data_IF_458070369471
#
_entry.id   IF_458070369471
#
_cell.length_a   1.000
_cell.length_b   1.000
_cell.length_c   1.000
_cell.angle_alpha   90.00
_cell.angle_beta   90.00
_cell.angle_gamma   90.00
#
_symmetry.space_group_name_H-M   'P 1'
#
loop_
_entity.id
_entity.type
_entity.pdbx_description
1 polymer ?
#
# COMPACT_ATOMS: atom_id res chain seq x y z
N UNK A 1 -4.88 -30.35 8.80
CA UNK A 1 -4.32 -29.31 8.49
C UNK A 1 -5.08 -28.91 7.12
N UNK A 2 -5.91 -29.72 6.57
CA UNK A 2 -6.50 -29.26 5.45
C UNK A 2 -8.25 -28.10 6.14
N UNK A 3 -8.26 -28.62 7.13
CA UNK A 3 -9.79 -28.10 7.85
C UNK A 3 -9.54 -26.32 8.19
N UNK A 4 -8.30 -25.41 8.37
CA UNK A 4 -7.83 -24.32 8.90
C UNK A 4 -7.49 -23.23 7.64
N UNK A 5 -8.91 -22.70 7.01
CA UNK A 5 -8.37 -21.25 6.22
C UNK A 5 -7.42 -20.33 6.11
N UNK A 6 -7.31 -20.19 7.15
CA UNK A 6 -5.75 -19.73 7.80
C UNK A 6 -4.18 -20.28 7.75
N UNK A 7 -4.17 -21.62 7.90
CA UNK A 7 -2.92 -22.18 8.09
C UNK A 7 -3.12 -22.53 6.11
N UNK A 8 -4.07 -22.57 5.33
CA UNK A 8 -3.91 -22.69 3.74
C UNK A 8 -3.40 -21.58 3.14
N UNK A 9 -3.51 -20.15 3.60
CA UNK A 9 -3.14 -18.85 3.08
C UNK A 9 -1.50 -18.67 3.47
N UNK A 10 -1.42 -19.25 4.62
CA UNK A 10 0.39 -19.50 4.99
C UNK A 10 1.31 -20.35 4.40
N UNK A 11 0.44 -21.81 4.10
CA UNK A 11 0.79 -22.78 3.34
C UNK A 11 1.52 -22.32 2.03
N UNK A 12 1.58 -21.69 1.23
CA UNK A 12 1.84 -20.55 -0.20
C UNK A 12 3.36 -19.83 0.29
N UNK A 13 3.38 -19.03 1.75
CA UNK A 13 4.61 -18.44 2.35
C UNK A 13 6.04 -19.46 2.79
N UNK A 14 5.12 -20.76 3.24
CA UNK A 14 6.21 -21.83 3.45
C UNK A 14 6.59 -22.49 2.46
N UNK A 15 5.89 -22.59 1.27
CA UNK A 15 6.13 -23.12 0.60
C UNK A 15 7.10 -22.08 -0.49
N UNK A 16 6.99 -21.21 -0.69
CA UNK A 16 7.86 -19.71 -0.94
C UNK A 16 9.42 -20.08 -0.19
N UNK A 17 9.41 -19.86 1.37
CA UNK A 17 10.66 -20.28 1.73
C UNK A 17 11.35 -21.76 1.39
N UNK A 18 10.50 -22.71 1.91
CA UNK A 18 11.25 -23.83 1.21
C UNK A 18 11.45 -24.06 -0.17
N UNK A 19 11.19 -23.71 -0.81
CA UNK A 19 11.39 -23.53 -2.58
C UNK A 19 12.71 -22.85 -3.10
N UNK A 20 12.88 -21.70 -2.15
CA UNK A 20 14.12 -20.57 -1.68
C UNK A 20 15.42 -21.56 -1.54
N UNK A 21 15.19 -21.78 -0.43
CA UNK A 21 16.16 -23.01 0.23
C UNK A 21 16.34 -23.91 -0.76
N UNK A 22 15.54 -24.58 -1.24
CA UNK A 22 15.98 -25.86 -2.11
C UNK A 22 16.74 -25.57 -3.40
N UNK A 23 16.33 -24.22 -4.28
CA UNK A 23 16.82 -23.48 -5.10
C UNK A 23 18.18 -23.24 -5.07
N UNK A 24 18.37 -22.42 -3.11
CA UNK A 24 20.06 -22.14 -2.94
C UNK A 24 20.84 -23.39 -2.61
N UNK A 25 20.57 -24.08 -2.33
CA UNK A 25 21.22 -25.47 -1.84
C UNK A 25 21.22 -26.47 -3.54
N UNK A 26 20.20 -26.68 -4.19
CA UNK A 26 20.42 -27.43 -5.16
C UNK A 26 21.61 -26.54 -6.81
N UNK A 27 21.61 -25.35 -6.28
CA UNK A 27 22.17 -24.17 -7.26
C UNK A 27 20.95 -24.06 -8.24
N UNK A 28 20.09 -24.67 -8.50
CA UNK A 28 19.35 -24.02 -9.49
C UNK A 28 18.77 -22.42 -9.69
N UNK A 29 19.52 -22.15 -10.83
CA UNK A 29 18.63 -20.44 -10.96
C UNK A 29 17.56 -20.64 -11.85
N UNK A 30 17.01 -19.74 -11.33
CA UNK A 30 14.94 -19.99 -12.07
C UNK A 30 15.33 -19.73 -13.52
N UNK A 31 14.93 -20.45 -14.35
CA UNK A 31 14.89 -20.63 -15.57
C UNK A 31 14.54 -18.93 -16.43
N UNK A 32 13.91 -17.80 -15.52
CA UNK A 32 13.78 -16.93 -15.98
C UNK A 32 14.55 -15.37 -15.80
N UNK A 33 15.24 -16.02 -14.96
CA UNK A 33 16.78 -14.89 -14.93
C UNK A 33 17.33 -14.95 -16.11
N UNK A 34 17.45 -15.75 -17.28
CA UNK A 34 18.22 -16.14 -18.74
C UNK A 34 17.11 -15.36 -19.85
N UNK A 35 15.89 -14.72 -19.32
CA UNK A 35 14.99 -14.25 -20.19
C UNK A 35 15.49 -13.08 -20.98
N UNK A 36 15.77 -12.44 -22.61
CA UNK A 36 16.37 -12.11 -23.12
C UNK A 36 15.55 -11.12 -23.73
N UNK A 37 13.84 -11.15 -23.42
CA UNK A 37 13.11 -10.74 -24.04
C UNK A 37 12.10 -10.44 -22.87
N UNK A 38 10.89 -9.28 -23.39
CA UNK A 38 9.83 -9.28 -22.45
C UNK A 38 8.29 -10.39 -22.60
N UNK A 39 8.06 -11.17 -21.50
CA UNK A 39 6.99 -12.24 -21.89
C UNK A 39 5.99 -12.02 -20.71
N UNK A 40 4.89 -12.52 -20.74
CA UNK A 40 3.76 -12.73 -19.85
C UNK A 40 4.32 -14.05 -18.90
N UNK A 41 4.27 -14.10 -17.51
CA UNK A 41 4.48 -15.09 -16.96
C UNK A 41 3.14 -15.70 -16.75
N UNK A 42 3.10 -17.31 -17.17
CA UNK A 42 2.31 -18.11 -16.42
C UNK A 42 2.72 -19.28 -15.50
N UNK A 43 2.05 -19.50 -14.45
CA UNK A 43 2.23 -20.33 -13.56
C UNK A 43 0.82 -21.07 -12.65
N UNK A 44 1.31 -21.76 -12.20
CA UNK A 44 0.22 -22.26 -11.63
C UNK A 44 -0.61 -21.53 -10.00
N UNK A 45 0.50 -21.26 -9.45
CA UNK A 45 0.83 -20.60 -8.09
C UNK A 45 1.81 -19.31 -8.37
N UNK A 46 1.62 -18.23 -8.20
CA UNK A 46 2.62 -17.06 -7.98
C UNK A 46 3.32 -16.67 -6.79
N UNK A 47 4.45 -16.87 -7.12
CA UNK A 47 4.76 -16.43 -5.53
C UNK A 47 5.37 -15.13 -5.39
N UNK A 48 5.06 -14.34 -4.41
CA UNK A 48 6.21 -13.14 -3.88
C UNK A 48 7.63 -12.83 -4.35
N UNK A 49 8.08 -13.95 -4.13
CA UNK A 49 9.76 -13.89 -4.51
C UNK A 49 9.87 -14.15 -6.47
N UNK A 50 8.82 -14.48 -7.12
CA UNK A 50 8.89 -14.63 -8.50
C UNK A 50 9.04 -13.03 -9.12
N UNK A 51 8.20 -12.40 -8.91
CA UNK A 51 8.00 -10.86 -9.15
C UNK A 51 9.63 -10.36 -9.00
N UNK A 52 10.04 -10.40 -7.43
CA UNK A 52 11.32 -9.59 -7.29
C UNK A 52 12.77 -10.22 -7.64
N UNK A 53 12.45 -11.20 -8.69
CA UNK A 53 13.53 -12.30 -9.09
C UNK A 53 13.72 -11.70 -10.21
N UNK A 54 13.33 -11.11 -11.16
CA UNK A 54 12.74 -10.75 -12.71
C UNK A 54 13.21 -9.30 -12.75
N UNK A 55 14.03 -9.07 -13.42
CA UNK A 55 14.14 -7.39 -14.22
C UNK A 55 13.15 -6.43 -14.12
N UNK A 56 12.92 -5.47 -13.76
CA UNK A 56 11.81 -4.39 -13.96
C UNK A 56 11.58 -4.83 -15.72
N UNK A 57 10.69 -4.62 -16.54
CA UNK A 57 9.89 -4.56 -17.46
C UNK A 57 10.19 -5.49 -18.25
N UNK A 58 10.92 -6.84 -18.00
CA UNK A 58 10.65 -7.85 -18.22
C UNK A 58 9.56 -8.73 -17.94
N UNK A 59 8.38 -8.37 -17.15
CA UNK A 59 7.19 -9.48 -17.26
C UNK A 59 6.31 -8.36 -17.80
N UNK A 60 5.62 -8.52 -19.10
CA UNK A 60 4.11 -7.72 -19.62
C UNK A 60 3.38 -8.10 -18.91
N UNK A 61 2.70 -9.57 -18.18
CA UNK A 61 1.56 -9.49 -17.59
C UNK A 61 1.76 -11.11 -16.73
N UNK A 62 0.99 -11.10 -16.17
CA UNK A 62 0.75 -12.30 -15.23
C UNK A 62 -0.31 -13.28 -15.51
N UNK A 63 -0.01 -14.39 -15.43
CA UNK A 63 -1.74 -15.18 -16.01
C UNK A 63 -1.41 -16.97 -14.37
N UNK A 64 -1.73 -17.43 -13.56
CA UNK A 64 -2.06 -17.34 -12.83
C UNK A 64 -3.21 -18.80 -12.53
N UNK A 65 -3.29 -20.00 -12.80
CA UNK A 65 -4.00 -21.48 -12.86
C UNK A 65 -4.99 -21.23 -11.52
N UNK A 66 -4.55 -20.95 -9.99
CA UNK A 66 -4.82 -20.77 -9.12
C UNK A 66 -4.40 -19.32 -7.92
N UNK A 67 -5.02 -18.82 -7.04
CA UNK A 67 -4.87 -17.96 -6.45
C UNK A 67 -6.25 -16.62 -6.76
N UNK A 68 -5.45 -15.53 -6.05
CA UNK A 68 -6.74 -14.45 -6.00
C UNK A 68 -5.83 -13.48 -5.97
N UNK A 69 -6.97 -12.26 -6.92
CA UNK A 69 -6.43 -10.70 -7.03
C UNK A 69 -6.24 -9.93 -5.75
N UNK A 70 -6.39 -10.94 -4.30
CA UNK A 70 -5.83 -10.09 -2.88
C UNK A 70 -4.71 -11.44 -2.48
N UNK A 71 -4.25 -12.16 -2.89
CA UNK A 71 -3.11 -12.46 -2.74
C UNK A 71 -1.87 -11.87 -2.65
N UNK A 72 -0.74 -11.70 -2.10
CA UNK A 72 0.42 -10.88 -1.65
C UNK A 72 1.18 -10.94 -3.00
N UNK A 73 1.45 -11.64 -4.07
CA UNK A 73 1.88 -11.80 -5.01
C UNK A 73 1.12 -10.91 -5.86
N UNK A 74 -0.20 -10.54 -5.75
CA UNK A 74 -1.33 -9.96 -6.89
C UNK A 74 -1.31 -8.82 -6.26
N UNK A 75 -0.91 -7.97 -4.88
CA UNK A 75 -0.77 -7.10 -4.22
C UNK A 75 0.28 -5.98 -4.82
N UNK A 76 1.51 -7.05 -5.40
CA UNK A 76 2.86 -6.46 -5.19
C UNK A 76 2.78 -6.39 -6.87
N UNK A 77 2.54 -7.41 -7.69
CA UNK A 77 2.12 -6.90 -9.35
C UNK A 77 0.91 -6.06 -9.50
N UNK A 78 0.17 -5.33 -8.58
CA UNK A 78 -0.25 -4.06 -8.95
C UNK A 78 0.37 -2.75 -8.67
N UNK A 79 1.25 -3.03 -7.23
CA UNK A 79 2.53 -1.95 -7.06
C UNK A 79 3.24 -1.68 -8.67
N UNK A 80 3.76 -2.65 -8.99
CA UNK A 80 4.56 -2.51 -10.26
C UNK A 80 4.30 -2.37 -11.71
N UNK A 81 2.65 -2.61 -11.24
CA UNK A 81 1.88 -2.05 -13.02
C UNK A 81 1.82 -2.86 -13.68
N UNK A 82 2.06 -4.44 -13.10
CA UNK A 82 1.79 -5.79 -14.19
C UNK A 82 0.52 -5.92 -13.92
N UNK A 83 -0.32 -6.41 -15.11
CA UNK A 83 -1.95 -6.60 -16.03
C UNK A 83 -1.62 -8.26 -15.34
N UNK A 84 -2.65 -8.93 -14.17
CA UNK A 84 -2.54 -9.81 -14.11
C UNK A 84 -3.78 -10.87 -14.07
N UNK A 85 -4.34 -12.08 -14.56
CA UNK A 85 -5.38 -12.66 -14.36
C UNK A 85 -5.06 -13.86 -13.43
N UNK A 86 -6.30 -14.36 -12.86
CA UNK A 86 -5.83 -15.55 -12.06
C UNK A 86 -6.53 -16.12 -11.68
N UNK A 87 -7.18 -17.28 -11.72
CA UNK A 87 -7.71 -18.74 -11.51
C UNK A 87 -8.03 -19.15 -13.43
N UNK A 88 -7.21 -18.94 -14.21
CA UNK A 88 -7.43 -19.55 -15.61
C UNK A 88 -7.62 -21.06 -15.16
N UNK A 89 -7.53 -21.80 -14.33
CA UNK A 89 -7.21 -22.92 -14.17
C UNK A 89 -5.69 -24.27 -14.57
N UNK A 90 -5.84 -25.01 -14.37
CA UNK A 90 -4.27 -25.56 -15.07
C UNK A 90 -4.86 -26.25 -16.33
N UNK A 91 -5.45 -26.17 -16.87
CA UNK A 91 -5.62 -26.91 -18.67
C UNK A 91 -5.07 -25.80 -19.38
N UNK A 92 -5.14 -24.56 -18.86
CA UNK A 92 -4.56 -23.12 -19.51
C UNK A 92 -3.31 -23.04 -19.89
N UNK A 93 -2.53 -23.39 -18.52
CA UNK A 93 -2.01 -23.76 -18.41
C UNK A 93 -0.67 -24.65 -19.17
N UNK A 94 -1.05 -26.06 -19.19
CA UNK A 94 -0.72 -27.12 -20.12
C UNK A 94 -0.22 -26.82 -21.49
N UNK A 95 -0.72 -26.03 -22.17
CA UNK A 95 -0.62 -25.34 -23.68
C UNK A 95 -0.12 -24.14 -23.94
N UNK A 96 0.45 -22.97 -22.84
CA UNK A 96 0.70 -21.89 -23.09
C UNK A 96 1.88 -21.67 -23.21
N UNK A 97 2.95 -22.19 -22.75
CA UNK A 97 4.20 -22.18 -22.86
C UNK A 97 4.85 -22.20 -24.21
N UNK A 98 5.68 -20.59 -24.31
CA UNK A 98 6.46 -20.51 -25.78
C UNK A 98 5.32 -20.05 -26.90
N UNK A 99 3.93 -20.11 -26.59
CA UNK A 99 2.92 -19.30 -27.74
C UNK A 99 2.27 -18.16 -26.96
N UNK A 100 2.26 -17.64 -28.09
CA UNK A 100 1.47 -15.68 -28.06
C UNK A 100 -0.20 -16.08 -27.49
N UNK A 101 0.05 -14.83 -26.46
CA UNK A 101 -1.20 -14.59 -25.89
C UNK A 101 -1.85 -13.39 -25.78
N UNK A 102 -2.54 -13.01 -25.77
CA UNK A 102 -3.41 -11.37 -25.65
C UNK A 102 -3.92 -12.24 -23.92
N UNK A 103 -2.90 -11.11 -23.34
CA UNK A 103 -4.23 -11.07 -21.42
C UNK A 103 -4.45 -9.65 -21.64
N UNK A 104 -6.08 -9.84 -21.22
CA UNK A 104 -6.72 -8.23 -21.10
C UNK A 104 -7.53 -8.34 -19.70
N UNK A 105 -6.64 -7.73 -18.74
CA UNK A 105 -6.87 -7.80 -17.22
C UNK A 105 -7.81 -7.36 -16.65
N UNK A 106 -8.17 -6.09 -17.61
CA UNK A 106 -9.41 -4.99 -17.98
C UNK A 106 -10.79 -6.14 -17.73
N UNK A 107 -10.93 -6.89 -18.76
CA UNK A 107 -12.28 -7.58 -18.96
C UNK A 107 -12.54 -9.29 -18.19
N UNK A 108 -10.86 -9.11 -17.96
CA UNK A 108 -10.81 -10.69 -17.31
C UNK A 108 -10.00 -11.89 -18.64
N UNK A 109 -9.84 -11.62 -19.45
CA UNK A 109 -9.75 -12.19 -20.65
C UNK A 109 -8.61 -12.58 -21.27
N UNK A 110 -8.36 -14.12 -21.43
CA UNK A 110 -6.90 -14.34 -21.91
C UNK A 110 -7.12 -15.18 -23.45
N UNK A 111 -6.39 -14.86 -24.25
CA UNK A 111 -6.71 -15.93 -25.46
C UNK A 111 -5.28 -15.79 -26.01
N UNK A 112 -5.01 -17.43 -26.18
CA UNK A 112 -4.29 -18.23 -26.75
C UNK A 112 -4.34 -18.26 -27.92
N UNK A 113 -3.22 -18.20 -28.85
CA UNK A 113 -2.68 -17.86 -30.42
C UNK A 113 -3.77 -17.30 -31.15
N UNK A 114 -3.46 -16.00 -30.71
CA UNK A 114 -5.22 -15.08 -31.12
C UNK A 114 -5.03 -15.25 -32.91
N UNK A 115 -5.84 -15.60 -33.18
CA UNK A 115 -6.11 -15.27 -34.56
C UNK A 115 -5.75 -13.83 -35.34
N UNK A 116 -5.71 -13.59 -36.85
CA UNK A 116 -5.47 -12.25 -37.17
C UNK A 116 -6.28 -10.97 -36.96
N UNK A 117 -7.16 -11.26 -37.04
CA UNK A 117 -8.33 -10.46 -36.05
C UNK A 117 -8.02 -10.18 -34.92
N UNK A 118 -8.30 -11.25 -33.95
CA UNK A 118 -8.06 -10.45 -32.82
C UNK A 118 -6.70 -9.56 -32.14
N UNK A 119 -5.87 -10.34 -32.31
CA UNK A 119 -4.29 -9.43 -32.70
C UNK A 119 -4.09 -7.80 -32.84
N UNK A 120 -5.06 -7.55 -34.19
CA UNK A 120 -4.99 -6.42 -34.55
C UNK A 120 -6.49 -5.85 -34.06
N UNK A 121 -7.12 -6.07 -33.25
CA UNK A 121 -8.19 -5.88 -31.78
C UNK A 121 -7.05 -5.34 -31.07
N UNK A 122 -6.07 -5.75 -30.94
CA UNK A 122 -5.74 -5.84 -29.15
C UNK A 122 -4.50 -4.78 -29.50
N UNK A 123 -3.83 -5.15 -30.63
CA UNK A 123 -2.81 -3.66 -30.91
C UNK A 123 -3.55 -2.42 -31.24
N UNK A 124 -5.02 -2.37 -31.75
CA UNK A 124 -5.47 -1.23 -31.67
C UNK A 124 -6.14 -0.55 -30.31
N UNK A 125 -6.34 -1.17 -29.45
CA UNK A 125 -6.49 -0.92 -28.17
C UNK A 125 -5.45 -0.44 -27.38
N UNK A 126 -3.87 -0.95 -27.57
CA UNK A 126 -3.15 -0.91 -26.64
C UNK A 126 -2.85 0.66 -27.18
N UNK A 127 -2.82 0.67 -28.56
CA UNK A 127 -2.60 2.17 -29.08
C UNK A 127 -3.13 3.27 -28.71
N UNK A 128 -4.70 2.69 -28.48
CA UNK A 128 -5.58 3.89 -28.04
C UNK A 128 -5.35 4.10 -26.44
N UNK A 129 -5.10 3.13 -25.88
CA UNK A 129 -4.82 3.16 -24.09
C UNK A 129 -3.60 3.96 -24.10
N UNK A 130 -2.31 4.18 -25.24
CA UNK A 130 -1.24 4.85 -25.05
C UNK A 130 -1.52 6.24 -25.32
N UNK A 131 -2.37 6.34 -26.63
CA UNK A 131 -2.64 7.96 -26.75
C UNK A 131 -3.72 8.21 -25.67
N UNK A 132 -4.55 7.86 -25.22
CA UNK A 132 -5.39 8.21 -24.01
C UNK A 132 -4.59 8.74 -22.72
N UNK A 133 -3.20 7.86 -22.54
CA UNK A 133 -2.43 8.08 -21.50
C UNK A 133 -1.20 9.07 -21.87
N UNK A 134 -0.87 9.72 -23.00
CA UNK A 134 -0.29 10.78 -23.84
C UNK A 134 -1.20 12.22 -23.77
N UNK A 135 -2.47 12.37 -23.84
CA UNK A 135 -3.38 13.25 -23.84
C UNK A 135 -3.44 13.32 -22.06
N UNK A 136 -3.32 12.60 -21.16
CA UNK A 136 -3.65 12.83 -19.91
C UNK A 136 -2.53 13.39 -19.22
N UNK A 137 -1.49 12.96 -19.84
CA UNK A 137 0.53 13.43 -19.22
C UNK A 137 0.39 14.63 -19.40
N UNK A 138 0.06 14.97 -20.99
CA UNK A 138 -0.03 16.64 -21.40
C UNK A 138 -0.93 17.68 -20.58
N UNK A 139 -2.32 16.84 -19.45
CA UNK A 139 -3.18 17.37 -18.66
C UNK A 139 -1.90 17.64 -17.45
N UNK A 140 -1.03 16.94 -17.37
CA UNK A 140 -0.22 17.20 -15.69
C UNK A 140 0.41 18.78 -15.14
N UNK A 141 0.55 19.34 -16.57
CA UNK A 141 0.98 21.04 -16.27
C UNK A 141 -0.44 21.98 -16.11
N UNK A 142 -1.23 21.37 -15.78
CA UNK A 142 -2.57 21.89 -16.65
C UNK A 142 -2.54 22.73 -14.61
N UNK A 143 -2.88 23.79 -14.08
CA UNK A 143 -3.79 24.16 -12.85
C UNK A 143 -4.69 23.23 -12.34
N UNK A 144 -4.72 22.67 -10.98
CA UNK A 144 -5.71 22.07 -10.92
C UNK A 144 -7.13 23.30 -9.67
N UNK A 145 -7.85 23.45 -10.87
CA UNK A 145 -8.66 24.77 -10.20
C UNK A 145 -10.36 24.39 -10.76
N UNK A 146 -11.22 24.33 -10.38
CA UNK A 146 -12.78 24.57 -10.31
C UNK A 146 -12.83 25.20 -12.15
N UNK A 147 -14.11 25.24 -12.08
CA UNK A 147 -14.87 25.89 -13.88
C UNK A 147 -15.16 27.53 -12.87
N UNK A 148 -14.91 27.42 -11.70
CA UNK A 148 -15.38 28.47 -10.85
C UNK A 148 -14.35 29.49 -10.64
N UNK A 149 -12.97 29.31 -10.95
CA UNK A 149 -11.80 29.50 -10.52
C UNK A 149 -10.80 29.28 -9.36
N UNK A 150 -11.46 28.04 -8.41
CA UNK A 150 -11.20 28.21 -6.93
C UNK A 150 -9.70 27.00 -7.33
N UNK A 151 -8.93 27.30 -6.68
CA UNK A 151 -7.44 26.03 -6.50
C UNK A 151 -7.96 25.10 -5.21
N UNK A 152 -7.40 23.62 -5.82
CA UNK A 152 -7.42 22.50 -4.92
C UNK A 152 -6.10 21.32 -5.34
N UNK A 153 -5.64 20.99 -4.33
CA UNK A 153 -4.73 20.26 -4.10
C UNK A 153 -5.24 18.89 -4.68
N UNK A 154 -4.28 17.88 -5.30
CA UNK A 154 -4.56 16.61 -6.00
C UNK A 154 -3.16 16.00 -4.72
N UNK A 155 -3.99 14.91 -3.95
CA UNK A 155 -3.41 14.17 -3.01
C UNK A 155 -3.22 12.81 -3.18
N UNK A 156 -2.18 12.10 -3.59
CA UNK A 156 -1.81 10.84 -3.43
C UNK A 156 -1.85 10.03 -2.29
N UNK A 157 -2.48 8.65 -2.68
CA UNK A 157 -3.03 8.08 -2.05
C UNK A 157 -1.65 6.45 -1.84
N UNK A 158 -0.90 6.23 -0.67
CA UNK A 158 0.90 5.79 -1.20
C UNK A 158 0.64 4.56 0.04
N UNK A 159 1.32 3.69 -0.07
CA UNK A 159 2.06 2.61 0.92
C UNK A 159 3.56 2.86 1.48
N UNK A 160 4.09 3.28 0.04
CA UNK A 160 5.46 3.76 0.77
C UNK A 160 6.43 4.45 -0.54
N UNK A 161 7.84 4.69 -0.15
CA UNK A 161 8.57 5.41 -0.87
C UNK A 161 8.52 4.96 -2.25
N UNK A 162 8.33 4.98 -3.14
CA UNK A 162 8.11 3.61 -4.19
C UNK A 162 7.12 4.36 -4.77
N UNK A 163 5.80 4.26 -3.76
CA UNK A 163 4.70 4.98 -4.53
C UNK A 163 4.79 6.28 -4.61
N UNK A 164 5.17 7.49 -3.55
CA UNK A 164 5.46 8.28 -3.49
C UNK A 164 6.11 9.20 -4.56
N UNK A 165 7.44 7.85 -4.88
CA UNK A 165 8.05 8.64 -6.54
C UNK A 165 7.25 8.78 -7.54
N UNK A 166 6.47 7.70 -7.53
CA UNK A 166 5.88 7.48 -8.94
C UNK A 166 4.16 8.50 -8.80
N UNK A 167 4.00 8.63 -7.60
CA UNK A 167 2.99 10.21 -7.82
C UNK A 167 3.40 11.33 -7.84
N UNK A 168 4.49 11.61 -7.08
CA UNK A 168 5.53 12.90 -8.04
C UNK A 168 5.56 13.12 -9.35
N UNK A 169 6.11 12.03 -10.04
CA UNK A 169 6.01 11.86 -11.10
C UNK A 169 4.88 12.41 -11.92
N UNK A 170 3.55 11.62 -11.63
CA UNK A 170 2.45 11.62 -11.68
C UNK A 170 1.64 13.19 -11.61
N UNK A 171 2.54 14.06 -10.86
CA UNK A 171 2.11 15.74 -10.88
C UNK A 171 1.11 15.51 -9.58
N UNK A 172 1.37 14.72 -8.65
CA UNK A 172 0.87 15.47 -7.64
C UNK A 172 1.24 16.15 -6.35
N UNK A 173 0.31 16.91 -6.17
CA UNK A 173 0.55 18.24 -5.11
C UNK A 173 1.58 17.40 -3.41
N UNK A 174 1.64 16.42 -3.23
CA UNK A 174 1.76 15.71 -2.60
C UNK A 174 1.54 14.54 -1.45
N UNK A 175 1.15 14.09 -0.75
CA UNK A 175 0.71 12.64 -0.35
C UNK A 175 0.02 13.00 1.32
N UNK A 176 -1.33 12.89 0.26
CA UNK A 176 -2.81 13.09 1.54
C UNK A 176 -2.94 11.77 2.41
N UNK A 177 -2.61 10.57 2.03
CA UNK A 177 -2.66 9.74 2.56
C UNK A 177 -1.02 8.62 2.39
N UNK A 178 -0.62 8.61 3.41
CA UNK A 178 0.65 7.52 3.25
C UNK A 178 0.21 6.12 4.58
N UNK A 179 0.09 5.45 3.73
CA UNK A 179 -0.86 4.05 4.64
C UNK A 179 0.32 3.43 5.34
N UNK A 180 0.37 3.45 6.79
CA UNK A 180 1.71 2.60 7.64
C UNK A 180 1.45 1.47 7.50
N UNK A 181 0.72 0.21 7.13
CA UNK A 181 0.20 -0.68 7.18
C UNK A 181 1.26 -1.48 6.69
N UNK A 182 2.04 -1.17 6.04
CA UNK A 182 3.13 -1.94 4.71
C UNK A 182 4.12 -2.61 6.55
N UNK A 183 4.94 -1.15 7.25
CA UNK A 183 5.38 -1.69 8.41
C UNK A 183 5.04 -2.61 9.02
N UNK A 184 3.74 -3.30 8.93
CA UNK A 184 2.89 -4.19 9.63
C UNK A 184 2.99 -5.92 9.06
N UNK A 185 3.72 -5.70 7.60
CA UNK A 185 4.20 -7.06 7.36
C UNK A 185 5.36 -7.50 7.79
N UNK A 186 4.98 -8.91 8.17
CA UNK A 186 6.04 -9.83 8.63
C UNK A 186 7.43 -9.58 7.94
N UNK A 187 8.39 -9.27 8.59
CA UNK A 187 10.27 -9.19 8.63
C UNK A 187 10.26 -7.53 8.80
N UNK A 188 9.60 -7.30 9.04
CA UNK A 188 9.76 -5.90 10.19
C UNK A 188 9.82 -5.67 11.53
N UNK A 189 10.81 -5.13 12.01
CA UNK A 189 10.90 -5.22 14.05
C UNK A 189 10.05 -4.26 14.38
N UNK A 190 9.32 -3.46 13.59
CA UNK A 190 8.52 -2.58 13.96
C UNK A 190 8.82 -1.65 14.93
N UNK A 191 10.61 -1.46 15.16
CA UNK A 191 10.97 -0.30 16.28
C UNK A 191 10.60 0.92 15.86
N UNK A 192 11.08 1.94 16.74
CA UNK A 192 11.25 3.53 16.26
C UNK A 192 12.38 3.68 15.26
N UNK A 193 13.36 3.01 15.50
CA UNK A 193 14.31 3.20 13.75
C UNK A 193 14.08 2.99 12.67
N UNK A 194 13.53 2.07 12.58
CA UNK A 194 13.09 1.02 11.31
C UNK A 194 11.74 2.30 10.80
N UNK A 195 10.77 2.26 11.83
CA UNK A 195 9.86 2.94 11.31
C UNK A 195 10.43 5.10 10.40
N UNK A 196 11.31 5.36 11.35
CA UNK A 196 11.79 6.55 11.15
C UNK A 196 12.44 6.62 9.70
N UNK A 197 13.62 5.50 9.65
CA UNK A 197 14.11 5.14 8.07
C UNK A 197 13.18 5.14 6.97
N UNK A 198 11.84 4.84 7.26
CA UNK A 198 10.79 4.12 6.69
C UNK A 198 10.20 5.86 6.26
N UNK A 199 9.65 6.43 7.30
CA UNK A 199 9.00 7.50 6.89
C UNK A 199 10.45 8.68 6.34
N UNK A 200 11.15 8.30 6.66
CA UNK A 200 12.28 9.65 6.26
C UNK A 200 12.48 9.24 5.03
N UNK A 201 12.23 7.76 4.34
CA UNK A 201 12.77 7.69 2.77
C UNK A 201 11.33 7.94 2.15
N UNK A 202 10.32 7.64 2.84
CA UNK A 202 9.13 8.22 1.77
C UNK A 202 8.82 10.17 2.14
N UNK A 203 9.49 10.70 2.77
CA UNK A 203 9.69 12.25 2.64
C UNK A 203 10.73 12.75 1.95
N UNK A 204 11.97 12.31 2.14
CA UNK A 204 12.76 12.20 0.58
C UNK A 204 12.07 11.72 -0.85
N UNK A 205 11.10 10.98 -1.05
CA UNK A 205 10.90 10.99 -2.47
C UNK A 205 9.81 11.71 -2.62
N UNK A 206 9.39 12.41 -1.48
CA UNK A 206 7.92 13.37 -1.92
C UNK A 206 8.83 14.91 -2.29
N UNK A 207 10.35 14.68 -2.34
CA UNK A 207 10.88 15.80 -3.01
C UNK A 207 10.21 17.53 -1.79
N UNK A 208 9.95 17.57 -0.79
CA UNK A 208 9.79 18.75 0.13
C UNK A 208 8.35 19.00 -0.02
N UNK A 209 7.32 18.13 -0.93
CA UNK A 209 5.89 18.27 -0.52
C UNK A 209 5.16 17.45 0.55
N UNK A 210 4.34 17.94 1.09
CA UNK A 210 3.44 17.39 2.18
C UNK A 210 2.94 16.14 2.29
N UNK A 211 3.46 15.55 3.37
CA UNK A 211 3.23 14.16 3.32
C UNK A 211 2.31 13.73 4.43
N UNK A 212 0.83 13.33 4.55
CA UNK A 212 0.32 12.76 5.06
C UNK A 212 0.10 11.86 5.74
N UNK A 213 0.46 11.51 6.86
CA UNK A 213 0.71 9.64 7.65
C UNK A 213 -0.29 9.56 8.66
N UNK A 214 -0.95 8.54 7.87
CA UNK A 214 -2.12 7.75 9.06
C UNK A 214 -1.10 6.69 9.73
N UNK A 215 -1.80 7.20 11.11
CA UNK A 215 -1.04 5.90 12.62
C UNK A 215 -1.75 5.10 11.82
N UNK A 216 -1.14 3.69 12.44
CA UNK A 216 -1.60 2.15 12.41
C UNK A 216 -3.04 2.08 12.74
N UNK A 217 -3.97 0.98 11.84
CA UNK A 217 -4.79 1.09 11.71
C UNK A 217 -5.20 -0.40 11.97
N UNK A 218 -4.63 -1.19 13.38
CA UNK A 218 -5.09 -2.62 13.44
C UNK A 218 -6.35 -2.56 13.26
N UNK A 219 -6.75 -3.89 12.71
CA UNK A 219 -7.83 -4.37 12.46
C UNK A 219 -8.76 -4.19 11.16
N UNK A 220 -8.16 -3.08 10.33
CA UNK A 220 -7.89 -2.99 8.88
C UNK A 220 -7.83 -4.00 8.14
N UNK A 221 -6.67 -4.05 8.65
CA UNK A 221 -5.47 -4.88 7.65
C UNK A 221 -5.86 -6.87 8.20
N UNK A 222 -6.13 -7.28 7.51
CA UNK A 222 -6.46 -8.81 7.80
C UNK A 222 -4.89 -9.47 8.80
N UNK A 223 -4.43 -9.42 7.94
CA UNK A 223 -2.78 -10.08 8.89
C UNK A 223 -2.21 -9.57 10.05
N UNK A 224 -2.89 -8.37 10.99
CA UNK A 224 -2.89 -8.36 12.03
C UNK A 224 -4.20 -8.65 13.29
N UNK A 225 -4.95 -9.07 12.69
CA UNK A 225 -5.86 -9.21 13.19
C UNK A 225 -6.15 -11.28 14.50
N UNK A 226 -5.11 -11.47 13.42
CA UNK A 226 -4.62 -13.11 13.61
C UNK A 226 -3.45 -12.80 15.16
N UNK A 227 -2.43 -11.73 15.00
CA UNK A 227 -1.65 -11.56 16.18
C UNK A 227 -2.31 -11.27 17.90
N UNK A 228 -3.22 -10.91 17.47
CA UNK A 228 -4.23 -10.37 18.66
C UNK A 228 -5.28 -11.05 18.93
N UNK A 229 -5.24 -12.73 19.44
CA UNK A 229 -5.87 -14.02 19.80
C UNK A 229 -7.15 -13.46 20.19
N UNK A 230 -7.80 -13.58 19.40
CA UNK A 230 -9.17 -14.05 20.26
C UNK A 230 -10.46 -13.00 19.96
N UNK A 231 -10.01 -11.68 19.11
CA UNK A 231 -10.82 -10.31 18.82
C UNK A 231 -11.17 -10.37 17.42
N UNK A 232 -12.66 -10.86 17.36
CA UNK A 232 -13.41 -10.72 15.84
C UNK A 232 -13.21 -9.14 15.25
N UNK A 233 -12.55 -9.01 14.52
CA UNK A 233 -12.68 -7.79 13.89
C UNK A 233 -14.18 -7.24 13.16
N UNK A 234 -14.29 -6.42 14.34
CA UNK A 234 -15.50 -5.53 13.79
C UNK A 234 -15.21 -4.14 12.89
N UNK A 235 -15.68 -4.44 12.01
CA UNK A 235 -16.01 -2.81 11.17
C UNK A 235 -15.49 -1.65 12.07
N UNK A 236 -16.09 -1.49 12.73
CA UNK A 236 -16.75 -0.19 14.12
C UNK A 236 -16.00 -1.09 15.70
N UNK A 237 -15.34 -1.94 15.66
CA UNK A 237 -14.81 -2.43 17.07
C UNK A 237 -13.71 -1.74 17.43
N UNK A 238 -12.79 -2.41 17.92
CA UNK A 238 -11.25 -2.12 18.55
C UNK A 238 -10.76 -2.60 16.95
N UNK A 239 -10.54 -1.43 16.41
CA UNK A 239 -9.95 -0.73 15.12
C UNK A 239 -9.23 0.64 15.44
N UNK A 240 -7.93 1.14 14.82
CA UNK A 240 -7.63 2.04 14.57
C UNK A 240 -6.89 3.00 15.91
N UNK A 241 -7.63 4.00 16.26
CA UNK A 241 -6.90 4.79 17.64
C UNK A 241 -7.44 4.04 18.73
N UNK A 242 -8.33 2.89 18.75
CA UNK A 242 -8.99 2.13 19.84
C UNK A 242 -8.04 1.40 20.17
N UNK A 243 -7.45 0.81 19.10
CA UNK A 243 -6.57 -0.02 19.46
C UNK A 243 -5.30 0.31 19.29
N UNK A 244 -4.83 1.16 19.11
CA UNK A 244 -3.43 1.88 19.47
C UNK A 244 -3.52 2.50 21.17
N UNK A 245 -4.52 2.78 21.71
CA UNK A 245 -4.89 3.31 22.82
C UNK A 245 -4.77 2.23 23.89
N UNK A 246 -4.82 0.95 23.26
CA UNK A 246 -4.73 -0.20 24.09
C UNK A 246 -3.63 -0.73 24.37
N UNK A 247 -2.74 -0.60 23.29
CA UNK A 247 -1.08 -0.62 23.25
C UNK A 247 -0.10 0.72 22.66
N UNK A 248 -0.22 1.45 23.87
CA UNK A 248 0.30 2.56 24.06
C UNK A 248 1.84 2.64 23.64
N UNK A 249 2.82 1.66 24.51
CA UNK A 249 4.09 1.52 24.22
C UNK A 249 4.22 1.32 22.13
N UNK A 250 3.54 0.79 21.56
CA UNK A 250 3.29 1.01 19.85
C UNK A 250 2.95 2.10 19.70
N UNK A 251 1.99 2.24 20.41
CA UNK A 251 1.74 4.02 19.42
C UNK A 251 2.76 5.41 20.11
N UNK A 252 3.35 5.07 21.17
CA UNK A 252 4.40 5.82 21.27
C UNK A 252 5.75 5.64 20.61
N UNK A 253 5.84 4.42 20.22
CA UNK A 253 6.99 4.07 18.87
C UNK A 253 6.66 4.76 17.50
N UNK A 254 5.76 4.51 17.30
CA UNK A 254 5.20 5.28 15.93
C UNK A 254 5.20 6.84 15.91
N UNK A 255 4.85 7.13 17.34
CA UNK A 255 4.84 8.98 16.96
C UNK A 255 6.48 9.62 17.56
N UNK A 256 7.11 8.39 18.19
CA UNK A 256 8.35 9.33 18.42
C UNK A 256 9.50 9.27 17.33
N UNK A 257 8.86 8.39 15.86
CA UNK A 257 9.68 7.99 14.91
C UNK A 257 8.70 9.06 14.00
N UNK A 258 7.37 9.24 13.84
CA UNK A 258 6.81 10.48 13.05
C UNK A 258 7.66 12.23 13.06
N UNK A 259 7.68 11.94 14.34
CA UNK A 259 8.01 13.54 15.11
C UNK A 259 9.82 13.65 14.30
N UNK A 260 10.67 12.38 14.92
CA UNK A 260 12.14 12.41 14.38
C UNK A 260 11.88 13.05 12.99
N UNK A 261 11.22 12.33 11.99
CA UNK A 261 11.39 12.29 10.71
C UNK A 261 10.96 13.35 10.12
N UNK A 262 9.70 14.36 10.97
CA UNK A 262 9.34 15.49 10.29
C UNK A 262 10.50 16.38 10.23
N UNK A 263 11.60 16.43 11.31
CA UNK A 263 12.92 17.29 10.55
C UNK A 263 13.43 17.02 9.16
N UNK A 264 13.02 15.92 8.48
CA UNK A 264 13.78 15.90 7.16
C UNK A 264 12.66 16.38 5.95
N UNK A 265 11.48 16.99 6.22
CA UNK A 265 10.37 17.52 5.24
C UNK A 265 9.23 17.64 6.09
N UNK A 266 8.43 18.26 5.22
CA UNK A 266 6.78 18.56 6.18
C UNK A 266 5.94 17.36 6.06
N UNK A 267 5.94 17.07 7.28
CA UNK A 267 4.51 15.71 7.64
C UNK A 267 3.83 16.38 8.36
N UNK A 268 2.69 15.59 8.38
CA UNK A 268 1.65 15.70 9.27
C UNK A 268 0.64 14.38 9.79
N UNK A 269 0.20 14.40 10.61
CA UNK A 269 -0.22 13.04 11.63
C UNK A 269 -1.43 12.96 11.36
N UNK A 270 -2.74 11.84 11.08
CA UNK A 270 -3.65 11.73 11.41
C UNK A 270 -4.03 10.49 11.67
N UNK A 271 -5.03 10.30 12.56
CA UNK A 271 -5.24 9.40 13.90
C UNK A 271 -6.53 8.66 13.02
N UNK A 272 -6.68 7.05 12.55
CA UNK A 272 -7.74 6.47 12.06
C UNK A 272 -8.74 6.37 12.81
N UNK A 273 -10.35 6.19 12.78
CA UNK A 273 -11.28 5.63 13.28
C UNK A 273 -11.40 6.56 15.00
N UNK A 274 -10.95 7.39 15.26
CA UNK A 274 -11.42 8.48 15.91
C UNK A 274 -13.25 9.15 16.17
N UNK A 275 -13.72 8.15 17.00
CA UNK A 275 -15.07 8.10 17.80
C UNK A 275 -15.96 9.36 18.49
N UNK A 276 -14.87 10.09 19.26
CA UNK A 276 -15.35 11.36 20.39
C UNK A 276 -13.99 11.55 20.78
N UNK A 277 -14.20 13.01 21.32
CA UNK A 277 -13.44 14.00 21.85
C UNK A 277 -12.25 13.17 22.92
N UNK A 278 -12.69 11.97 23.54
CA UNK A 278 -11.92 11.40 24.98
C UNK A 278 -10.66 10.33 24.28
N UNK A 279 -11.05 9.88 22.33
CA UNK A 279 -9.96 9.29 22.09
C UNK A 279 -9.20 10.36 21.52
N UNK A 280 -9.73 11.59 21.23
CA UNK A 280 -8.92 12.41 20.44
C UNK A 280 -7.91 12.87 21.83
N UNK A 281 -8.21 13.32 22.91
CA UNK A 281 -7.78 14.05 24.32
C UNK A 281 -6.52 12.99 24.62
N UNK A 282 -6.81 11.41 24.71
CA UNK A 282 -5.59 10.30 25.23
C UNK A 282 -5.09 10.38 23.99
N UNK A 283 -5.63 10.48 22.56
CA UNK A 283 -4.39 10.51 21.82
C UNK A 283 -3.05 11.39 21.78
N UNK A 284 -4.07 12.75 22.15
CA UNK A 284 -2.66 13.47 22.63
C UNK A 284 -1.75 13.97 23.47
N UNK A 285 -2.53 13.13 24.76
CA UNK A 285 -1.85 12.82 25.94
C UNK A 285 -0.21 11.76 25.41
N UNK A 286 -0.58 11.00 24.61
CA UNK A 286 0.56 9.99 24.19
C UNK A 286 1.49 11.10 23.19
N UNK A 287 0.99 12.13 22.45
CA UNK A 287 1.65 13.14 21.85
C UNK A 287 2.46 13.47 22.72
N UNK A 288 2.14 13.87 23.75
CA UNK A 288 2.63 15.13 25.32
C UNK A 288 4.05 14.18 25.63
N UNK A 289 3.51 13.08 25.86
CA UNK A 289 4.87 12.26 26.23
C UNK A 289 5.58 11.80 25.37
N UNK A 290 5.24 11.71 24.07
CA UNK A 290 6.19 11.17 23.38
C UNK A 290 7.59 12.71 23.14
N UNK A 291 6.59 14.04 23.05
CA UNK A 291 7.45 15.60 23.44
C UNK A 291 8.36 14.94 24.36
N UNK A 292 7.92 14.65 25.54
CA UNK A 292 9.07 14.54 26.88
C UNK A 292 9.82 13.84 26.69
N UNK A 293 9.61 12.16 26.17
CA UNK A 293 10.42 11.46 26.24
C UNK A 293 11.41 11.93 25.36
N UNK A 294 11.46 12.00 24.26
CA UNK A 294 12.11 12.72 22.50
C UNK A 294 13.32 13.89 23.33
N UNK A 295 12.91 14.40 24.13
CA UNK A 295 13.42 16.37 24.70
C UNK A 295 14.71 15.30 25.72
N UNK A 296 13.89 14.34 27.01
CA UNK A 296 14.82 13.84 27.99
C UNK A 296 15.95 12.84 27.34
N UNK A 297 15.54 12.27 26.10
CA UNK A 297 16.49 11.45 25.70
C UNK A 297 17.86 12.55 24.73
N UNK A 298 17.45 13.67 24.67
CA UNK A 298 18.42 14.76 23.54
C UNK A 298 18.14 14.42 22.17
N UNK A 299 17.03 13.93 21.63
CA UNK A 299 17.21 13.39 20.23
C UNK A 299 16.46 14.36 19.52
N UNK A 300 17.03 14.67 18.13
CA UNK A 300 16.36 15.48 17.49
C UNK A 300 15.18 15.37 16.97
N UNK A 301 13.78 16.15 17.08
CA UNK A 301 12.66 15.84 16.49
C UNK A 301 12.01 17.52 16.16
N UNK A 302 10.72 17.12 15.88
CA UNK A 302 9.75 18.57 15.30
C UNK A 302 8.85 17.93 16.30
N UNK A 303 8.38 19.70 17.33
CA UNK A 303 7.68 19.37 18.48
C UNK A 303 6.59 19.95 18.15
N UNK A 304 5.96 20.84 16.66
CA UNK A 304 5.39 21.23 16.29
C UNK A 304 4.15 20.48 14.90
N UNK A 305 4.41 18.85 14.84
CA UNK A 305 3.96 18.61 14.20
C UNK A 305 2.16 18.19 13.69
N UNK A 306 1.66 18.59 12.96
CA UNK A 306 -0.07 18.70 12.96
C UNK A 306 -0.52 17.49 12.93
N UNK A 307 -1.31 17.45 14.06
CA UNK A 307 -2.16 16.08 14.05
C UNK A 307 -3.19 16.76 13.55
N UNK A 308 -4.57 15.32 13.13
CA UNK A 308 -5.34 15.61 12.81
C UNK A 308 -6.22 14.42 12.80
N UNK A 309 -7.33 14.25 12.65
CA UNK A 309 -8.92 13.33 12.54
C UNK A 309 -9.03 13.09 11.19
N UNK A 310 -9.28 11.45 11.09
CA UNK A 310 -9.65 10.60 9.99
C UNK A 310 -11.27 10.71 10.31
N UNK A 311 -12.48 11.38 9.68
CA UNK A 311 -13.60 11.29 10.04
C UNK A 311 -13.94 10.10 8.67
N UNK A 312 -14.21 8.78 9.84
CA UNK A 312 -14.19 7.52 9.17
C UNK A 312 -15.16 7.13 10.07
N UNK A 313 -15.90 7.52 11.05
CA UNK A 313 -17.17 7.31 11.64
C UNK A 313 -18.28 7.96 12.14
N UNK A 314 -19.17 8.02 12.04
CA UNK A 314 -20.32 9.14 11.77
C UNK A 314 -20.50 9.49 12.63
N UNK A 315 -20.06 9.32 13.81
CA UNK A 315 -20.23 10.15 15.41
C UNK A 315 -19.42 11.49 15.60
N UNK A 316 -17.73 11.01 14.63
CA UNK A 316 -16.99 12.24 14.43
C UNK A 316 -17.28 12.98 13.32
N UNK A 317 -17.97 12.59 12.44
CA UNK A 317 -18.88 13.44 11.56
C UNK A 317 -19.42 14.44 11.69
N UNK A 318 -20.51 13.85 12.94
CA UNK A 318 -21.38 15.18 13.39
C UNK A 318 -21.07 16.09 14.54
N UNK A 319 -19.66 16.01 15.35
CA UNK A 319 -18.88 16.41 16.64
C UNK A 319 -17.73 16.56 15.86
N UNK A 320 -17.00 17.05 14.09
CA UNK A 320 -16.45 18.00 13.59
C UNK A 320 -15.51 18.78 14.07
N UNK A 321 -17.07 19.99 15.03
CA UNK A 321 -16.56 21.52 15.13
C UNK A 321 -15.89 21.17 16.90
N UNK A 322 -16.29 20.23 17.11
CA UNK A 322 -15.26 19.82 18.85
C UNK A 322 -14.03 19.50 18.66
N UNK A 323 -13.58 19.00 17.77
CA UNK A 323 -12.22 18.30 17.58
C UNK A 323 -11.21 19.66 17.31
N UNK A 324 -11.92 20.63 16.47
CA UNK A 324 -11.61 21.81 16.25
C UNK A 324 -11.38 22.26 17.27
N UNK A 325 -12.31 23.04 18.22
CA UNK A 325 -12.08 23.67 19.43
C UNK A 325 -11.06 22.86 20.24
N UNK A 326 -10.80 21.62 20.14
CA UNK A 326 -10.16 20.79 20.96
C UNK A 326 -8.37 21.26 20.32
N UNK A 327 -8.12 21.83 19.40
CA UNK A 327 -7.01 21.75 19.03
C UNK A 327 -6.41 20.97 17.86
N UNK A 328 -7.52 20.07 16.57
CA UNK A 328 -7.42 19.64 16.03
C UNK A 328 -6.68 20.43 14.55
N UNK A 329 -5.47 20.04 14.36
CA UNK A 329 -5.23 20.92 13.13
C UNK A 329 -5.75 20.89 11.80
N UNK A 330 -6.12 19.63 11.16
CA UNK A 330 -6.74 19.20 10.03
C UNK A 330 -7.61 17.87 10.33
N UNK A 331 -9.09 17.94 9.59
CA UNK A 331 -9.72 16.82 8.94
C UNK A 331 -9.40 16.18 7.60
N UNK A 332 -9.43 15.20 7.80
CA UNK A 332 -9.69 13.98 6.57
C UNK A 332 -11.43 13.18 6.24
N UNK A 333 -11.31 13.34 5.38
CA UNK A 333 -12.80 12.58 5.59
C UNK A 333 -12.68 11.30 4.56
N UNK A 334 -12.91 10.05 5.75
CA UNK A 334 -12.64 8.80 5.00
C UNK A 334 -13.66 8.13 4.24
N UNK A 335 -14.26 8.32 3.21
CA UNK A 335 -15.41 8.50 2.41
C UNK A 335 -15.64 6.44 2.33
N UNK A 336 -14.47 5.48 2.39
CA UNK A 336 -14.47 4.00 2.64
C UNK A 336 -15.47 3.62 3.72
N UNK A 337 -15.08 4.47 4.96
CA UNK A 337 -15.59 3.66 6.35
C UNK A 337 -16.56 4.11 6.85
N UNK A 338 -17.16 5.31 6.03
CA UNK A 338 -18.47 6.41 6.30
C UNK A 338 -19.60 5.65 5.49
#
# INVERSE_FOLDING_TARGET
>A
MKDNAYMQLRSVDILDVTQRITNILCHRLRSWLALDHPVILASDLLMPTDLFSVPAGRILGLITAEGSGQSHAAIIARSLNIPGITQVGEDFLKDCDGREVILNATEGECILDPDAAARQSAITCICEMQRQNEELNAQLELPNRTRDGEEFELLANCFGPEDVGTAMESGASGVGLLRSSYMMMPGHAMDEQEQYLFYTSCLAAARGRMVTVRTFDFGADRTMADAYQGVQSSKLGLRGIRSSLRNLPQMAVQICALMRAATKGPLRVMFPMVTDIEDWDSAMQVVDHCRRKLTERGVEFEPDVPFGVMLSVPSACLTAEEFVAHGCDFLVIGTNDL
#
